data_IF_290080286942
#
_entry.id   IF_290080286942
#
_cell.length_a   1.000
_cell.length_b   1.000
_cell.length_c   1.000
_cell.angle_alpha   90.00
_cell.angle_beta   90.00
_cell.angle_gamma   90.00
#
_symmetry.space_group_name_H-M   'P 1'
#
loop_
_entity.id
_entity.type
_entity.pdbx_description
1 polymer ?
#
# COMPACT_ATOMS: atom_id res chain seq x y z
N UNK A 1 -4.41 -10.73 4.23
CA UNK A 1 -3.04 -10.44 3.75
C UNK A 1 -1.86 -9.77 4.75
N UNK A 2 -1.72 -8.81 5.15
CA UNK A 2 -0.78 -8.47 6.05
C UNK A 2 -1.06 -9.01 7.87
N UNK A 3 -2.01 -9.59 8.15
CA UNK A 3 -2.27 -10.79 9.22
C UNK A 3 -1.60 -11.72 9.37
N UNK A 4 -2.13 -12.37 7.52
CA UNK A 4 -1.67 -13.77 7.47
C UNK A 4 0.01 -13.66 7.57
N UNK A 5 0.65 -12.39 6.72
CA UNK A 5 2.40 -12.22 7.16
C UNK A 5 2.45 -11.96 8.44
N UNK A 6 1.86 -11.23 9.30
CA UNK A 6 2.24 -11.36 11.05
C UNK A 6 2.47 -12.38 11.48
N UNK A 7 1.55 -13.10 11.12
CA UNK A 7 1.25 -14.47 11.99
C UNK A 7 2.71 -15.72 11.54
N UNK A 8 2.28 -15.32 10.18
CA UNK A 8 3.49 -16.46 9.39
C UNK A 8 5.41 -16.00 10.31
N UNK A 9 5.61 -14.68 10.02
CA UNK A 9 6.73 -14.37 11.02
C UNK A 9 6.92 -14.29 12.04
N UNK A 10 5.82 -14.69 13.40
CA UNK A 10 5.86 -14.69 14.15
C UNK A 10 6.51 -16.22 14.29
N UNK A 11 5.31 -17.57 13.76
CA UNK A 11 6.01 -18.85 13.84
C UNK A 11 7.08 -18.81 13.43
N UNK A 12 8.05 -18.46 12.17
CA UNK A 12 9.42 -18.64 12.27
C UNK A 12 9.83 -17.92 13.25
N UNK A 13 9.59 -16.64 13.71
CA UNK A 13 10.36 -16.36 15.26
C UNK A 13 10.57 -16.95 16.59
N UNK A 14 9.68 -17.60 16.83
CA UNK A 14 9.21 -18.94 17.64
C UNK A 14 10.16 -20.02 17.30
N UNK A 15 10.18 -20.18 16.36
CA UNK A 15 10.98 -21.72 15.83
C UNK A 15 13.11 -21.14 16.30
N UNK A 16 13.06 -19.91 16.76
CA UNK A 16 14.45 -19.38 17.07
C UNK A 16 15.39 -19.57 16.05
N UNK A 17 15.68 -19.42 14.56
CA UNK A 17 16.60 -20.34 13.87
C UNK A 17 17.82 -19.04 14.11
N UNK A 18 19.13 -19.77 13.46
CA UNK A 18 20.35 -19.25 13.50
C UNK A 18 20.11 -18.37 12.09
N UNK A 19 19.32 -18.98 10.60
CA UNK A 19 19.32 -17.90 9.79
C UNK A 19 17.81 -17.62 9.17
N UNK A 20 17.27 -16.60 9.12
CA UNK A 20 16.08 -16.01 8.41
C UNK A 20 16.48 -15.66 7.19
N UNK A 21 15.18 -16.27 6.65
CA UNK A 21 14.64 -15.97 5.12
C UNK A 21 13.67 -15.37 5.09
N UNK A 22 13.83 -14.57 4.03
CA UNK A 22 12.42 -13.43 4.27
C UNK A 22 12.50 -12.61 2.77
N UNK A 23 11.33 -13.38 2.28
CA UNK A 23 10.56 -13.23 0.69
C UNK A 23 9.56 -12.32 0.96
N UNK A 24 10.00 -11.03 0.47
CA UNK A 24 8.69 -9.47 0.40
C UNK A 24 8.37 -9.76 1.80
N UNK A 25 8.88 -9.56 2.71
CA UNK A 25 8.17 -9.88 3.91
C UNK A 25 7.25 -8.59 4.32
N UNK A 26 7.76 -6.92 3.65
CA UNK A 26 6.59 -5.57 3.87
C UNK A 26 5.44 -5.61 2.44
N UNK A 27 5.41 -7.09 1.62
CA UNK A 27 4.06 -6.82 0.71
C UNK A 27 2.83 -6.79 1.66
N UNK A 28 2.12 -5.99 0.85
CA UNK A 28 0.51 -6.30 1.88
C UNK A 28 0.57 -5.68 3.26
N UNK A 29 1.90 -4.87 3.61
CA UNK A 29 1.96 -4.22 4.92
C UNK A 29 1.41 -2.68 4.93
N UNK A 30 0.71 -2.14 5.75
CA UNK A 30 0.93 -0.99 6.01
C UNK A 30 2.23 -0.05 6.38
N UNK A 31 2.30 1.11 6.44
CA UNK A 31 3.74 1.87 7.14
C UNK A 31 3.51 1.54 8.41
N UNK A 32 2.97 1.53 9.19
CA UNK A 32 2.64 1.62 10.65
C UNK A 32 3.38 0.08 10.78
N UNK A 33 2.54 -1.32 10.25
CA UNK A 33 3.32 -2.80 10.13
C UNK A 33 4.36 -2.48 10.08
N UNK A 34 5.10 -1.64 8.64
CA UNK A 34 6.48 -2.36 7.87
C UNK A 34 7.92 -1.21 9.30
N UNK A 35 6.92 -0.27 9.73
CA UNK A 35 7.78 0.36 11.14
C UNK A 35 7.60 -1.14 12.56
N UNK A 36 6.78 -1.64 12.59
CA UNK A 36 6.94 -3.02 13.77
C UNK A 36 7.82 -4.34 13.06
N UNK A 37 7.44 -4.51 11.85
CA UNK A 37 8.61 -4.94 11.19
C UNK A 37 10.08 -5.24 11.14
N UNK A 38 10.36 -3.47 11.01
CA UNK A 38 12.13 -3.08 11.10
C UNK A 38 12.73 -3.02 12.25
N UNK A 39 11.76 -2.82 13.23
CA UNK A 39 12.06 -3.12 14.92
C UNK A 39 12.59 -4.33 15.56
N UNK A 40 11.44 -5.37 14.54
CA UNK A 40 11.68 -6.83 14.95
C UNK A 40 13.32 -7.44 13.95
N UNK A 41 13.24 -7.03 12.88
CA UNK A 41 14.76 -7.46 11.91
C UNK A 41 15.63 -6.87 12.75
N UNK A 42 15.93 -5.57 13.75
CA UNK A 42 16.89 -5.15 14.52
C UNK A 42 16.95 -5.95 15.57
N UNK A 43 15.90 -6.31 16.82
CA UNK A 43 15.87 -7.04 17.65
C UNK A 43 16.29 -8.31 17.63
N UNK A 44 16.25 -9.24 15.95
CA UNK A 44 16.86 -10.18 15.61
C UNK A 44 18.24 -10.11 15.45
N UNK A 45 19.07 -9.49 14.53
CA UNK A 45 20.05 -8.53 14.50
C UNK A 45 20.86 -8.93 15.80
N UNK A 46 20.24 -8.50 16.59
CA UNK A 46 21.06 -7.58 18.12
C UNK A 46 20.99 -9.16 18.78
N UNK A 47 20.39 -10.31 18.34
CA UNK A 47 20.67 -11.47 18.93
C UNK A 47 22.23 -12.23 18.24
N UNK A 48 22.37 -11.84 17.22
CA UNK A 48 23.44 -12.39 16.23
C UNK A 48 23.03 -13.19 15.26
N UNK A 49 21.71 -13.63 14.63
CA UNK A 49 21.32 -14.16 13.92
C UNK A 49 21.67 -13.51 12.21
N UNK A 50 21.65 -14.65 11.52
CA UNK A 50 21.58 -13.97 10.08
C UNK A 50 20.45 -14.08 9.52
N UNK A 51 19.91 -12.67 8.51
CA UNK A 51 19.37 -12.18 8.18
C UNK A 51 19.24 -11.97 6.46
N UNK A 52 18.56 -12.64 5.53
CA UNK A 52 18.82 -12.52 4.37
C UNK A 52 17.69 -12.42 3.94
N UNK A 53 17.11 -10.62 3.09
CA UNK A 53 15.85 -10.41 2.76
C UNK A 53 16.01 -10.24 0.95
N UNK A 54 15.13 -10.99 0.61
CA UNK A 54 14.44 -10.44 -0.53
C UNK A 54 13.53 -9.56 -0.40
N UNK A 55 13.67 -8.08 -1.32
CA UNK A 55 12.77 -7.11 -0.66
C UNK A 55 13.23 -5.78 -2.22
N UNK A 56 11.90 -5.20 -2.58
CA UNK A 56 11.81 -4.18 -3.30
C UNK A 56 11.99 -2.80 -2.59
N UNK A 57 11.08 -3.16 -1.69
CA UNK A 57 11.44 -1.62 -0.78
C UNK A 57 12.56 -1.49 0.01
N UNK A 58 13.37 -0.55 -0.32
CA UNK A 58 14.66 -0.66 0.39
C UNK A 58 14.46 0.51 1.87
N UNK A 59 13.45 1.45 1.53
CA UNK A 59 13.53 2.41 2.35
C UNK A 59 13.63 2.14 3.76
N UNK A 60 12.99 1.36 4.26
CA UNK A 60 12.92 0.81 6.21
C UNK A 60 14.02 -0.38 5.98
N UNK A 61 14.96 -0.77 5.15
CA UNK A 61 15.79 -1.26 5.31
C UNK A 61 17.54 -1.13 5.60
N UNK A 62 17.68 0.32 5.09
CA UNK A 62 18.47 0.73 5.21
C UNK A 62 19.54 0.76 6.14
N UNK A 63 18.93 1.21 7.73
CA UNK A 63 19.23 1.33 8.34
C UNK A 63 19.53 -0.15 9.17
N UNK A 64 18.79 -1.48 8.80
CA UNK A 64 18.81 -2.21 9.52
C UNK A 64 20.16 -3.18 8.68
N UNK A 65 20.13 -3.68 7.39
CA UNK A 65 20.99 -3.82 6.53
C UNK A 65 22.62 -3.69 6.65
N UNK A 66 23.24 -4.75 6.59
CA UNK A 66 24.63 -4.59 6.35
C UNK A 66 25.40 -4.47 5.17
N UNK A 67 24.78 -5.65 4.13
CA UNK A 67 25.03 -5.74 2.46
C UNK A 67 23.90 -5.45 1.82
N UNK A 68 23.66 -5.07 0.94
CA UNK A 68 23.01 -4.74 -0.44
C UNK A 68 23.36 -5.59 -1.58
N UNK A 69 23.02 -6.84 -2.05
CA UNK A 69 23.16 -7.77 -3.33
C UNK A 69 22.39 -7.72 -4.19
N UNK A 70 22.69 -6.58 -5.56
CA UNK A 70 22.05 -6.70 -6.46
C UNK A 70 21.73 -8.03 -7.54
N UNK A 71 21.02 -8.72 -7.96
CA UNK A 71 20.56 -9.81 -8.81
C UNK A 71 20.33 -9.61 -10.19
N UNK A 72 20.93 -9.40 -11.19
CA UNK A 72 20.45 -9.62 -12.52
C UNK A 72 20.92 -10.74 -13.48
N UNK A 73 20.26 -11.10 -14.45
CA UNK A 73 20.16 -12.26 -15.33
C UNK A 73 20.60 -13.32 -14.50
N UNK A 74 20.27 -13.43 -13.01
CA UNK A 74 20.69 -14.84 -11.88
C UNK A 74 22.12 -14.70 -11.61
N UNK A 75 22.98 -13.60 -11.84
CA UNK A 75 24.00 -13.35 -11.21
C UNK A 75 24.00 -12.33 -10.01
N UNK A 76 25.21 -12.22 -9.50
CA UNK A 76 25.58 -10.64 -8.82
C UNK A 76 25.52 -9.75 -9.15
N UNK A 77 25.28 -8.63 -10.02
CA UNK A 77 25.52 -7.41 -10.35
C UNK A 77 26.12 -6.77 -9.69
N UNK A 78 25.74 -6.30 -8.62
CA UNK A 78 26.53 -5.28 -7.56
C UNK A 78 26.33 -6.01 -5.93
N UNK A 79 27.31 -5.70 -5.22
CA UNK A 79 27.18 -5.48 -3.91
C UNK A 79 28.13 -4.13 -2.94
N UNK A 80 27.24 -3.87 -2.30
CA UNK A 80 27.55 -2.44 -1.33
C UNK A 80 27.20 -3.15 0.32
N UNK A 81 28.09 -1.88 1.27
CA UNK A 81 27.53 -1.27 2.35
C UNK A 81 26.29 -0.53 1.68
N UNK A 82 25.88 -0.14 3.14
CA UNK A 82 24.26 0.91 2.77
C UNK A 82 25.04 2.49 2.36
N UNK A 83 26.29 2.48 3.07
CA UNK A 83 26.84 4.17 2.63
C UNK A 83 27.55 4.01 1.05
N UNK A 84 27.86 2.64 0.66
CA UNK A 84 27.79 2.88 -0.50
C UNK A 84 26.85 2.71 -1.78
N UNK A 85 25.27 2.33 -1.15
CA UNK A 85 24.38 2.34 -1.95
C UNK A 85 24.09 3.88 -2.29
N UNK A 86 24.09 4.53 -0.70
CA UNK A 86 23.69 5.69 -1.13
C UNK A 86 24.02 6.90 -1.74
N UNK A 87 25.35 6.25 -2.49
CA UNK A 87 26.31 7.17 -3.43
C UNK A 87 26.05 6.26 -5.01
N UNK A 88 25.39 5.29 -4.89
CA UNK A 88 24.68 5.09 -6.32
C UNK A 88 23.91 6.09 -6.75
N UNK A 89 24.06 6.24 -8.29
CA UNK A 89 23.48 7.53 -8.50
C UNK A 89 21.89 7.14 -8.98
N UNK A 90 20.84 7.97 -8.91
CA UNK A 90 19.34 7.39 -8.66
C UNK A 90 19.20 7.26 -10.47
N UNK A 91 19.60 7.55 -11.35
CA UNK A 91 19.11 7.39 -12.47
C UNK A 91 19.80 6.05 -12.65
N UNK A 92 20.84 4.88 -12.17
CA UNK A 92 21.27 4.21 -11.86
C UNK A 92 20.09 3.33 -11.81
N UNK A 93 19.73 3.46 -9.62
CA UNK A 93 18.93 2.53 -9.40
C UNK A 93 17.50 2.73 -10.17
N UNK A 94 17.28 3.90 -10.60
CA UNK A 94 15.79 3.30 -11.65
C UNK A 94 15.92 2.55 -12.82
N UNK A 95 16.80 2.58 -13.36
CA UNK A 95 17.81 1.82 -14.31
C UNK A 95 17.20 -0.25 -13.98
N UNK A 96 18.09 -0.06 -12.65
CA UNK A 96 17.92 -1.00 -12.15
C UNK A 96 16.46 -1.63 -11.37
N UNK A 97 15.58 -0.58 -11.84
CA UNK A 97 14.11 -1.50 -11.23
C UNK A 97 14.05 -1.35 -9.72
N UNK A 98 14.79 -0.17 -8.95
CA UNK A 98 15.07 -0.64 -7.57
C UNK A 98 14.00 0.54 -7.30
N UNK A 99 13.18 0.76 -6.25
CA UNK A 99 12.16 1.66 -5.74
C UNK A 99 12.93 2.84 -4.80
N UNK A 100 12.73 4.01 -4.47
CA UNK A 100 13.49 5.40 -3.27
C UNK A 100 14.13 3.95 -2.68
N UNK A 101 14.99 4.39 -1.61
CA UNK A 101 15.36 4.66 -0.44
C UNK A 101 15.32 5.90 0.38
N UNK A 102 14.62 6.41 0.10
CA UNK A 102 14.30 7.44 0.97
C UNK A 102 12.77 7.96 0.26
N UNK A 103 12.01 7.85 1.73
CA UNK A 103 10.44 8.98 0.96
C UNK A 103 10.74 9.97 0.76
N UNK A 104 10.43 10.63 -0.49
CA UNK A 104 10.15 11.89 -0.96
C UNK A 104 9.58 12.95 -0.26
N UNK A 105 10.33 13.99 0.54
CA UNK A 105 9.90 14.57 1.05
C UNK A 105 8.94 15.79 -0.07
N UNK A 106 8.82 15.37 -1.23
CA UNK A 106 8.02 16.56 -2.19
C UNK A 106 6.96 16.71 -1.83
N UNK A 107 6.62 18.04 -1.75
CA UNK A 107 5.05 18.49 -1.90
C UNK A 107 4.36 18.57 -2.69
N UNK A 108 3.36 18.26 -3.40
CA UNK A 108 2.56 17.96 -4.44
C UNK A 108 2.39 19.74 -4.75
N UNK A 109 2.90 20.02 -6.01
CA UNK A 109 2.62 21.07 -7.02
C UNK A 109 1.21 21.89 -6.37
N UNK A 110 1.18 23.22 -6.19
CA UNK A 110 0.10 23.95 -6.14
C UNK A 110 -0.94 23.62 -7.36
N UNK A 111 -2.26 23.22 -7.11
CA UNK A 111 -3.31 22.96 -8.34
C UNK A 111 -3.49 24.68 -8.69
N UNK A 112 -3.37 24.79 -9.89
CA UNK A 112 -4.30 26.08 -10.41
C UNK A 112 -5.57 25.38 -9.82
N UNK A 113 -6.40 26.64 -9.02
CA UNK A 113 -7.60 26.47 -9.01
C UNK A 113 -8.64 27.18 -9.72
N UNK A 114 -8.85 26.33 -11.36
CA UNK A 114 -9.62 25.98 -12.07
C UNK A 114 -10.71 26.00 -11.60
N UNK A 115 -11.70 26.45 -11.73
CA UNK A 115 -13.34 26.47 -11.14
C UNK A 115 -13.97 24.72 -11.48
N UNK A 116 -13.30 23.58 -10.92
CA UNK A 116 -13.51 22.44 -11.51
C UNK A 116 -15.06 22.13 -11.46
N UNK A 117 -16.28 21.86 -11.77
CA UNK A 117 -17.27 21.02 -11.57
C UNK A 117 -17.07 19.77 -10.70
N UNK A 118 -17.99 20.15 -9.76
CA UNK A 118 -18.21 18.80 -9.03
C UNK A 118 -18.56 17.92 -9.91
N UNK A 119 -17.84 16.73 -9.96
CA UNK A 119 -17.70 15.52 -10.89
C UNK A 119 -18.40 14.62 -9.82
N UNK A 120 -18.40 14.00 -8.54
CA UNK A 120 -18.61 13.52 -7.62
C UNK A 120 -19.21 13.85 -6.00
N UNK A 121 -20.22 13.17 -6.17
CA UNK A 121 -20.58 14.07 -4.49
C UNK A 121 -20.94 12.81 -3.91
N UNK A 122 -20.64 12.41 -2.68
CA UNK A 122 -21.51 11.48 -1.73
C UNK A 122 -21.73 11.97 -0.58
N UNK A 123 -23.39 11.44 -0.13
CA UNK A 123 -23.73 12.39 1.17
C UNK A 123 -24.11 11.02 2.21
N UNK A 124 -23.30 11.66 3.37
CA UNK A 124 -23.78 10.30 4.35
C UNK A 124 -23.90 8.89 4.16
N UNK A 125 -22.35 8.63 3.19
CA UNK A 125 -22.80 7.37 2.60
C UNK A 125 -22.15 6.17 4.20
N UNK A 126 -22.69 5.33 4.43
CA UNK A 126 -22.87 4.31 5.32
C UNK A 126 -22.80 2.90 4.64
N UNK A 127 -21.80 1.84 5.52
CA UNK A 127 -21.97 0.35 4.84
C UNK A 127 -21.56 -0.48 5.89
N UNK A 128 -22.52 -1.34 6.97
CA UNK A 128 -22.24 -2.35 7.90
C UNK A 128 -22.21 -3.93 7.28
N UNK A 129 -21.48 -4.80 7.75
CA UNK A 129 -21.50 -5.97 7.63
C UNK A 129 -21.33 -6.64 8.72
N UNK A 130 -22.82 -7.33 8.30
CA UNK A 130 -23.05 -8.19 9.79
C UNK A 130 -23.32 -7.48 11.15
N UNK A 131 -24.20 -6.46 11.04
CA UNK A 131 -24.22 -5.27 11.88
C UNK A 131 -23.40 -4.71 12.41
N UNK A 132 -22.06 -4.72 11.83
CA UNK A 132 -21.13 -4.32 12.36
C UNK A 132 -20.40 -3.14 11.22
N UNK A 133 -20.25 -1.71 11.56
CA UNK A 133 -19.95 -0.92 10.74
C UNK A 133 -18.41 -0.43 10.29
N UNK A 134 -18.49 -0.32 9.18
CA UNK A 134 -17.26 -0.77 8.03
C UNK A 134 -16.91 1.13 7.79
N UNK A 135 -18.51 1.53 7.07
CA UNK A 135 -18.15 3.00 6.75
C UNK A 135 -19.62 3.71 7.24
N UNK A 136 -19.05 4.69 8.27
CA UNK A 136 -20.02 5.67 8.81
C UNK A 136 -19.66 7.20 8.54
N UNK A 137 -21.41 7.58 8.22
CA UNK A 137 -21.42 8.70 7.32
C UNK A 137 -20.23 9.64 6.57
N UNK A 138 -19.77 8.88 5.40
CA UNK A 138 -19.09 9.40 4.75
C UNK A 138 -19.57 10.37 3.77
N UNK A 139 -18.93 11.83 3.79
CA UNK A 139 -19.69 12.80 3.41
C UNK A 139 -18.30 13.45 2.16
N UNK A 140 -18.42 13.31 0.90
CA UNK A 140 -17.01 13.59 0.09
C UNK A 140 -17.59 14.66 -1.23
N UNK A 141 -16.70 15.44 -2.01
CA UNK A 141 -16.58 15.77 -3.01
C UNK A 141 -15.49 15.80 -3.93
N UNK A 142 -15.31 15.36 -5.35
CA UNK A 142 -14.43 15.15 -6.42
C UNK A 142 -14.69 16.18 -7.25
N UNK A 143 -13.87 17.39 -7.98
CA UNK A 143 -13.83 17.48 -9.39
C UNK A 143 -13.66 16.80 -10.07
N UNK A 144 -13.95 17.03 -11.76
CA UNK A 144 -13.19 16.63 -12.64
C UNK A 144 -11.87 16.71 -12.84
N UNK A 145 -11.00 15.55 -13.24
CA UNK A 145 -9.29 15.36 -13.14
C UNK A 145 -8.73 15.44 -11.72
N UNK A 146 -9.78 15.50 -10.85
CA UNK A 146 -9.05 14.70 -9.41
C UNK A 146 -8.76 13.94 -9.30
N UNK A 147 -7.34 13.51 -8.78
CA UNK A 147 -6.78 12.07 -8.65
C UNK A 147 -7.14 12.08 -7.06
N UNK A 148 -7.54 10.54 -6.57
CA UNK A 148 -8.13 10.99 -5.02
C UNK A 148 -6.68 10.07 -4.04
N UNK A 149 -5.85 9.46 -3.54
CA UNK A 149 -5.55 8.94 -2.44
C UNK A 149 -6.36 8.85 -1.23
N UNK A 150 -7.15 7.05 -1.49
CA UNK A 150 -7.60 6.77 -0.17
C UNK A 150 -6.57 5.56 0.81
N UNK A 151 -6.30 6.59 2.06
CA UNK A 151 -5.20 6.14 2.69
C UNK A 151 -5.63 5.64 3.91
N UNK A 152 -4.89 4.81 4.99
CA UNK A 152 -5.45 4.62 6.18
C UNK A 152 -4.80 3.02 6.22
N UNK A 153 -4.51 2.82 7.69
CA UNK A 153 -4.18 1.30 7.88
C UNK A 153 -5.19 0.04 7.35
N UNK A 154 -4.52 -1.54 7.65
CA UNK A 154 -4.87 -2.62 6.75
C UNK A 154 -6.71 -2.42 7.49
N UNK A 155 -7.69 -2.86 6.89
CA UNK A 155 -8.65 -2.93 7.68
C UNK A 155 -9.80 -1.91 8.14
N UNK A 156 -9.11 -0.93 7.44
CA UNK A 156 -9.98 0.60 7.82
C UNK A 156 -11.31 0.92 6.86
N UNK A 157 -11.20 -0.50 5.69
CA UNK A 157 -12.31 0.01 5.15
C UNK A 157 -12.06 0.66 3.57
N UNK A 158 -10.68 1.08 2.98
CA UNK A 158 -10.45 1.36 2.08
C UNK A 158 -10.93 0.47 0.60
N UNK A 159 -10.97 -0.93 0.70
CA UNK A 159 -11.30 -1.62 -0.18
C UNK A 159 -12.65 -1.59 0.31
N UNK A 160 -13.88 -2.06 0.77
CA UNK A 160 -15.19 -1.97 0.84
C UNK A 160 -15.74 -0.30 0.43
N UNK A 161 -15.11 0.93 0.89
CA UNK A 161 -15.10 2.32 0.25
C UNK A 161 -15.33 2.29 -1.30
N UNK A 162 -13.96 1.43 -1.80
CA UNK A 162 -13.82 1.42 -3.44
C UNK A 162 -14.86 0.63 -4.14
N UNK A 163 -15.19 -0.45 -3.48
CA UNK A 163 -16.91 -1.11 -3.98
C UNK A 163 -17.52 -0.72 -4.06
N UNK A 164 -18.23 0.36 -2.64
CA UNK A 164 -19.32 0.84 -2.75
C UNK A 164 -19.41 1.93 -3.80
N UNK A 165 -18.14 2.47 -4.09
CA UNK A 165 -18.54 3.77 -5.15
C UNK A 165 -18.70 3.01 -6.37
N UNK A 166 -17.82 1.56 -6.87
CA UNK A 166 -18.69 1.06 -7.89
C UNK A 166 -19.57 1.10 -8.11
N UNK A 167 -20.61 0.74 -6.94
CA UNK A 167 -21.95 -0.37 -6.53
C UNK A 167 -21.63 -1.28 -6.51
N UNK A 168 -20.70 -2.33 -6.25
CA UNK A 168 -20.34 -3.38 -6.28
C UNK A 168 -21.13 -3.98 -4.51
N UNK A 169 -21.05 -2.67 -3.52
CA UNK A 169 -21.91 -3.32 -2.59
C UNK A 169 -23.47 -2.97 -2.49
N UNK A 170 -24.33 -3.52 -2.24
CA UNK A 170 -25.95 -3.51 -2.75
C UNK A 170 -26.14 -3.10 -0.93
N UNK A 171 -25.75 -2.81 -0.15
CA UNK A 171 -25.90 -2.72 0.74
C UNK A 171 -25.71 -1.54 2.04
N UNK A 172 -24.86 -0.75 0.93
CA UNK A 172 -24.25 0.55 0.96
C UNK A 172 -25.45 1.94 1.04
N UNK A 173 -25.56 2.64 2.31
CA UNK A 173 -26.49 3.37 2.01
C UNK A 173 -26.08 4.70 1.58
N UNK A 174 -27.18 5.85 1.89
CA UNK A 174 -26.44 7.35 1.08
C UNK A 174 -26.83 7.63 -0.02
N UNK A 175 -26.10 8.96 -0.18
CA UNK A 175 -26.61 9.79 -1.35
C UNK A 175 -25.22 9.37 -2.79
N UNK A 176 -25.39 9.01 -3.81
CA UNK A 176 -24.33 8.86 -4.36
C UNK A 176 -24.45 9.83 -5.63
N UNK A 177 -23.88 11.15 -6.05
CA UNK A 177 -24.36 11.96 -7.19
C UNK A 177 -23.07 12.08 -8.11
N UNK A 178 -23.62 11.74 -9.21
CA UNK A 178 -22.60 12.23 -10.54
C UNK A 178 -23.25 13.44 -11.10
N UNK A 179 -22.44 14.51 -11.46
CA UNK A 179 -23.21 15.40 -12.21
C UNK A 179 -24.11 16.30 -11.57
N UNK A 180 -24.02 15.79 -10.30
CA UNK A 180 -25.21 16.79 -9.58
C UNK A 180 -27.00 15.52 -9.27
N UNK A 181 -26.48 14.57 -10.75
CA UNK A 181 -27.83 13.46 -10.44
C UNK A 181 -27.52 12.34 -9.53
N UNK A 182 -28.53 11.44 -9.08
CA UNK A 182 -28.19 10.79 -8.12
C UNK A 182 -27.92 9.82 -8.99
N UNK A 183 -27.27 8.26 -8.33
CA UNK A 183 -26.95 7.58 -9.33
C UNK A 183 -26.98 5.95 -8.13
N UNK A 184 -27.89 5.73 -8.71
CA UNK A 184 -28.23 3.68 -8.18
C UNK A 184 -27.11 2.85 -8.34
N UNK A 185 -26.67 1.85 -7.49
CA UNK A 185 -26.14 0.74 -7.85
C UNK A 185 -25.26 0.42 -9.18
N UNK A 186 -26.41 0.12 -9.71
CA UNK A 186 -26.56 -0.55 -11.45
C UNK A 186 -25.80 0.59 -12.28
N UNK A 187 -26.19 2.21 -12.04
CA UNK A 187 -25.82 3.04 -13.34
C UNK A 187 -24.22 3.29 -12.69
N UNK A 188 -23.63 3.06 -11.10
CA UNK A 188 -22.29 3.42 -10.91
C UNK A 188 -21.61 2.47 -11.51
N UNK A 189 -21.98 1.11 -11.37
CA UNK A 189 -21.36 -0.44 -12.19
C UNK A 189 -21.25 0.04 -13.74
N UNK A 190 -21.92 0.65 -14.32
CA UNK A 190 -21.88 1.04 -15.91
C UNK A 190 -20.71 2.51 -16.29
N UNK A 191 -20.81 3.32 -15.20
CA UNK A 191 -20.17 4.42 -15.14
C UNK A 191 -18.33 4.43 -14.68
N UNK A 192 -18.35 3.59 -13.69
CA UNK A 192 -16.94 3.15 -12.96
C UNK A 192 -16.00 1.59 -12.93
N UNK A 193 -15.35 1.48 -13.50
CA UNK A 193 -14.47 0.51 -13.23
C UNK A 193 -13.31 -0.10 -12.05
N UNK A 194 -13.27 -0.73 -11.07
CA UNK A 194 -12.31 -1.37 -10.01
C UNK A 194 -11.37 -1.87 -10.63
N UNK A 195 -9.65 -1.68 -10.91
CA UNK A 195 -9.02 -2.45 -10.67
C UNK A 195 -8.60 -3.17 -9.46
N UNK A 196 -8.68 -4.38 -9.34
CA UNK A 196 -8.99 -5.27 -7.69
C UNK A 196 -7.22 -5.75 -7.88
N UNK A 197 -6.95 -5.79 -6.38
CA UNK A 197 -5.51 -6.22 -5.67
C UNK A 197 -5.59 -7.68 -6.57
N UNK A 198 -5.86 -8.90 -6.70
CA UNK A 198 -5.89 -10.16 -6.80
C UNK A 198 -6.70 -9.81 -8.15
N UNK A 199 -5.84 -10.02 -9.22
CA UNK A 199 -6.60 -9.70 -10.88
C UNK A 199 -7.69 -11.29 -10.68
N UNK A 200 -7.04 -12.03 -10.25
CA UNK A 200 -7.94 -13.53 -10.59
C UNK A 200 -9.57 -13.02 -9.89
N UNK A 201 -9.96 -12.14 -9.67
CA UNK A 201 -11.46 -11.88 -9.15
C UNK A 201 -11.67 -11.07 -10.20
N UNK A 202 -10.85 -10.47 -11.35
CA UNK A 202 -11.60 -9.25 -12.59
C UNK A 202 -12.02 -10.05 -13.61
N UNK A 203 -11.56 -11.47 -13.96
CA UNK A 203 -12.07 -12.04 -15.14
C UNK A 203 -13.69 -12.86 -14.71
#
# INVERSE_FOLDING_TARGET
>A
GGEKQKIAFASVYAMNPEVYLLDEPSSNLDMATIKELREHLKLIKAQGKTIIIAEHRLYYLMDVVDRIIYLENGKIAGDWTPEQFFKVDVTKRQKMGLRAIELAKELPNERSTKSALCRLELKEVMLSYRKQPVLQNISYRAASGDVIAVVGHNGAGKTTFSRALCGLHKEACGVYLWDGKPQKSKERMRCSYMVMQDVNYQL
#
